data_IF_155705195188
#
_entry.id   IF_155705195188
#
_cell.length_a   1.000
_cell.length_b   1.000
_cell.length_c   1.000
_cell.angle_alpha   90.00
_cell.angle_beta   90.00
_cell.angle_gamma   90.00
#
_symmetry.space_group_name_H-M   'P 1'
#
loop_
_entity.id
_entity.type
_entity.pdbx_description
1 polymer ?
#
# COMPACT_ATOMS: atom_id res chain seq x y z
N UNK A 1 -25.55 6.62 -4.14
CA UNK A 1 -23.94 7.37 -3.18
C UNK A 1 -22.34 6.98 -4.27
N UNK A 2 -22.18 8.23 -5.03
CA UNK A 2 -20.96 8.00 -5.06
C UNK A 2 -19.85 7.89 -4.30
N UNK A 3 -18.52 6.88 -4.13
CA UNK A 3 -18.02 6.64 -3.36
C UNK A 3 -16.94 7.16 -4.00
N UNK A 4 -15.15 7.63 -3.70
CA UNK A 4 -14.29 7.79 -4.50
C UNK A 4 -13.38 7.41 -3.36
N UNK A 5 -12.68 6.20 -4.38
CA UNK A 5 -11.42 5.46 -3.57
C UNK A 5 -9.71 5.93 -4.06
N UNK A 6 -9.37 5.86 -3.12
CA UNK A 6 -7.43 5.94 -2.91
C UNK A 6 -6.82 5.55 -2.31
N UNK A 7 -5.62 4.85 -2.73
CA UNK A 7 -5.10 4.50 -2.19
C UNK A 7 -3.20 4.64 -2.08
N UNK A 8 -2.48 3.98 -1.24
CA UNK A 8 -0.78 4.13 -1.96
C UNK A 8 -0.55 5.52 -2.24
N UNK A 9 -1.15 6.62 -0.82
CA UNK A 9 -0.77 7.65 -1.12
C UNK A 9 1.10 7.96 -0.69
N UNK A 10 1.29 6.78 0.94
CA UNK A 10 2.39 7.47 1.10
C UNK A 10 3.06 8.65 1.43
N UNK A 11 2.27 10.03 1.86
CA UNK A 11 2.52 10.94 2.03
C UNK A 11 3.66 10.73 3.34
N UNK A 12 4.82 11.65 2.78
CA UNK A 12 5.77 11.82 3.74
C UNK A 12 6.96 10.61 3.29
N UNK A 13 7.27 10.34 1.68
CA UNK A 13 7.98 9.21 1.36
C UNK A 13 9.84 9.98 1.40
N UNK A 14 10.43 9.34 1.94
CA UNK A 14 11.91 9.63 1.18
C UNK A 14 12.19 10.48 0.48
N UNK A 15 11.71 9.66 -0.44
CA UNK A 15 12.19 9.75 -1.78
C UNK A 15 11.76 11.28 -2.60
N UNK A 16 10.55 11.08 -2.69
CA UNK A 16 9.89 12.30 -2.95
C UNK A 16 8.92 11.50 -3.80
N UNK A 17 8.82 10.24 -3.88
CA UNK A 17 7.86 9.88 -4.87
C UNK A 17 6.54 9.95 -4.71
N UNK A 18 6.32 10.61 -3.57
CA UNK A 18 4.33 10.59 -3.10
C UNK A 18 3.87 11.86 -3.70
N UNK A 19 3.60 12.04 -5.16
CA UNK A 19 3.39 13.09 -6.08
C UNK A 19 2.20 14.12 -5.57
N UNK A 20 1.23 13.46 -4.40
CA UNK A 20 0.10 14.12 -3.99
C UNK A 20 0.95 15.19 -3.02
N UNK A 21 2.31 15.39 -2.88
CA UNK A 21 2.65 16.25 -1.96
C UNK A 21 2.95 17.97 -3.18
N UNK A 22 2.78 17.49 -3.97
CA UNK A 22 2.89 18.42 -5.24
C UNK A 22 1.67 19.01 -5.34
N UNK A 23 1.59 20.26 -5.46
CA UNK A 23 0.10 21.10 -5.42
C UNK A 23 -1.32 21.14 -6.76
N UNK A 24 0.24 20.70 -7.77
CA UNK A 24 -0.51 20.90 -9.31
C UNK A 24 -0.98 19.55 -9.24
N UNK A 25 -0.45 18.45 -8.53
CA UNK A 25 -1.00 16.82 -8.84
C UNK A 25 -2.41 16.92 -7.99
N UNK A 26 -1.65 17.29 -6.62
CA UNK A 26 -2.74 17.02 -5.83
C UNK A 26 -4.26 18.19 -6.16
N UNK A 27 -4.41 19.35 -7.37
CA UNK A 27 -5.47 19.99 -7.80
C UNK A 27 -6.16 19.02 -8.89
N UNK A 28 -5.57 18.08 -9.34
CA UNK A 28 -5.93 17.10 -10.12
C UNK A 28 -6.67 16.27 -10.05
N UNK A 29 -6.38 15.68 -8.53
CA UNK A 29 -7.03 14.32 -8.07
C UNK A 29 -8.42 15.15 -7.43
N UNK A 30 -8.02 16.34 -6.80
CA UNK A 30 -9.13 17.20 -5.85
C UNK A 30 -10.57 17.60 -6.57
N UNK A 31 -10.03 18.04 -8.11
CA UNK A 31 -10.99 18.87 -9.12
C UNK A 31 -11.77 16.95 -9.66
N UNK A 32 -11.08 15.68 -9.59
CA UNK A 32 -11.59 14.37 -10.36
C UNK A 32 -13.13 14.18 -8.71
N UNK A 33 -12.50 14.08 -7.38
CA UNK A 33 -13.16 13.62 -6.59
C UNK A 33 -14.24 14.60 -5.73
N UNK A 34 -14.32 15.54 -6.28
CA UNK A 34 -15.18 16.75 -5.72
C UNK A 34 -16.13 16.53 -5.37
N UNK A 35 -17.15 15.82 -6.33
CA UNK A 35 -18.14 15.17 -6.71
C UNK A 35 -18.50 13.71 -5.68
N UNK A 36 -17.49 13.58 -5.01
CA UNK A 36 -17.55 11.99 -4.10
C UNK A 36 -18.93 12.58 -3.17
N UNK A 37 -19.78 11.93 -3.09
CA UNK A 37 -20.02 11.68 -1.43
C UNK A 37 -19.51 11.41 -0.78
N UNK A 38 -18.27 10.18 -0.39
CA UNK A 38 -17.34 9.64 0.51
C UNK A 38 -16.33 9.44 -0.35
N UNK A 39 -15.21 9.78 0.59
CA UNK A 39 -14.19 9.36 -0.02
C UNK A 39 -12.99 8.67 0.94
N UNK A 40 -12.74 7.28 0.12
CA UNK A 40 -11.90 6.19 1.27
C UNK A 40 -10.55 6.28 0.69
N UNK A 41 -9.69 6.60 2.02
CA UNK A 41 -8.39 6.56 1.53
C UNK A 41 -7.67 4.68 2.15
N UNK A 42 -7.53 4.03 1.39
CA UNK A 42 -7.44 2.59 1.66
C UNK A 42 -6.08 2.08 1.54
N UNK A 43 -5.47 2.93 2.90
CA UNK A 43 -4.03 2.71 3.49
C UNK A 43 -2.92 3.00 2.92
N UNK A 44 -2.16 2.58 3.75
CA UNK A 44 -1.07 3.75 2.75
C UNK A 44 -1.21 4.80 2.73
N UNK A 45 -1.56 5.95 3.35
CA UNK A 45 -2.08 7.28 3.27
C UNK A 45 -1.30 8.12 3.78
N UNK A 46 -0.56 7.45 4.82
CA UNK A 46 1.18 8.14 5.29
C UNK A 46 2.14 7.52 5.65
N UNK A 47 3.38 7.88 5.10
CA UNK A 47 4.43 7.11 5.41
C UNK A 47 4.79 6.88 6.64
N UNK A 48 4.69 6.14 7.99
CA UNK A 48 4.93 5.98 9.11
C UNK A 48 5.89 5.19 9.42
N UNK A 49 6.60 4.33 8.46
CA UNK A 49 7.71 3.15 7.95
C UNK A 49 9.28 4.03 8.06
N UNK A 50 9.19 4.62 7.58
CA UNK A 50 10.52 5.62 7.02
C UNK A 50 10.51 6.75 7.66
N UNK A 51 9.98 7.55 8.21
CA UNK A 51 10.02 8.87 9.05
C UNK A 51 9.38 8.85 10.57
N UNK A 52 9.89 9.89 11.27
CA UNK A 52 9.37 10.12 12.64
C UNK A 52 7.67 10.51 11.87
N UNK A 53 6.96 10.40 13.65
CA UNK A 53 5.15 10.80 13.42
C UNK A 53 5.42 12.24 13.09
N UNK A 54 5.90 13.08 13.59
CA UNK A 54 5.40 14.21 13.82
C UNK A 54 6.00 14.77 12.11
N UNK A 55 7.44 14.68 11.49
CA UNK A 55 8.18 14.84 10.18
C UNK A 55 6.54 13.91 9.32
N UNK A 56 6.31 12.85 9.47
CA UNK A 56 5.51 12.54 8.13
C UNK A 56 3.49 12.96 8.19
N UNK A 57 3.83 13.36 9.09
CA UNK A 57 2.22 14.05 9.28
C UNK A 57 2.04 15.64 9.17
N UNK A 58 3.46 16.87 9.81
CA UNK A 58 3.73 17.73 8.67
C UNK A 58 3.89 17.17 7.07
N UNK A 59 4.11 16.33 6.61
CA UNK A 59 4.16 16.17 5.02
C UNK A 59 3.14 15.75 4.54
N UNK A 60 2.39 15.44 5.40
CA UNK A 60 0.80 15.19 5.06
C UNK A 60 -0.40 15.92 4.92
N UNK A 61 0.15 17.10 5.76
CA UNK A 61 -0.97 17.94 6.27
C UNK A 61 -1.81 18.73 4.73
N UNK A 62 -0.96 19.37 4.24
CA UNK A 62 -1.59 20.12 3.27
C UNK A 62 -2.65 19.25 2.51
N UNK A 63 -2.17 18.19 2.14
CA UNK A 63 -3.47 16.97 1.75
C UNK A 63 -4.23 16.80 2.20
N UNK A 64 -4.64 17.26 3.82
CA UNK A 64 -5.83 16.50 4.11
C UNK A 64 -6.72 17.93 4.53
N UNK A 65 -5.82 18.86 4.67
CA UNK A 65 -6.43 20.47 4.35
C UNK A 65 -7.01 20.82 3.17
N UNK A 66 -6.51 20.55 2.18
CA UNK A 66 -7.45 20.79 0.75
C UNK A 66 -8.36 19.92 0.50
N UNK A 67 -7.84 18.53 0.87
CA UNK A 67 -9.37 17.68 0.88
C UNK A 67 -10.26 17.55 1.75
N UNK A 68 -9.94 18.04 2.91
CA UNK A 68 -11.05 18.78 3.97
C UNK A 68 -11.73 19.75 3.46
N UNK A 69 -11.32 20.89 2.82
CA UNK A 69 -11.88 22.00 1.74
C UNK A 69 -13.08 21.47 0.78
N UNK A 70 -12.12 20.79 0.01
CA UNK A 70 -13.06 20.03 -1.35
C UNK A 70 -14.00 19.58 -0.97
N UNK A 71 -14.16 18.78 0.52
CA UNK A 71 -15.33 17.66 0.82
C UNK A 71 -16.14 18.45 1.45
N UNK A 72 -16.11 19.55 2.28
CA UNK A 72 -16.97 20.43 3.29
C UNK A 72 -17.29 19.30 4.15
N UNK A 73 -18.45 18.91 4.52
CA UNK A 73 -19.37 18.17 5.30
C UNK A 73 -19.38 16.55 5.15
N UNK A 74 -19.06 16.07 4.08
CA UNK A 74 -19.03 14.75 3.73
C UNK A 74 -18.10 13.73 4.21
N UNK A 75 -17.94 12.83 4.24
CA UNK A 75 -17.40 11.79 4.86
C UNK A 75 -16.39 11.71 4.12
N UNK A 76 -14.75 11.42 5.39
CA UNK A 76 -13.84 10.85 4.56
C UNK A 76 -13.41 9.27 5.48
N UNK A 77 -13.16 8.30 5.17
CA UNK A 77 -13.15 7.33 5.76
C UNK A 77 -11.67 6.49 5.60
N UNK A 78 -10.18 6.63 6.89
CA UNK A 78 -9.37 5.98 6.21
C UNK A 78 -9.56 4.06 6.74
N UNK A 79 -8.93 3.60 6.01
CA UNK A 79 -8.91 2.15 6.25
C UNK A 79 -7.15 1.49 5.88
N UNK A 80 -6.72 1.66 7.61
CA UNK A 80 -5.13 1.53 7.67
C UNK A 80 -5.01 0.34 7.07
N UNK A 81 -3.49 0.93 6.09
CA UNK A 81 -2.36 0.00 5.56
C UNK A 81 -1.52 -0.87 6.65
N UNK A 82 -0.33 -1.24 6.21
CA UNK A 82 0.65 -1.45 6.81
C UNK A 82 1.66 -0.37 6.43
N UNK A 83 1.97 0.48 6.34
CA UNK A 83 2.97 1.76 6.57
C UNK A 83 1.65 2.54 7.55
N UNK A 84 0.34 2.84 7.28
CA UNK A 84 0.05 3.67 8.51
C UNK A 84 -0.88 2.61 9.59
N UNK A 85 -0.17 1.99 9.47
CA UNK A 85 -1.29 0.72 10.62
C UNK A 85 -1.37 1.12 12.29
N UNK A 86 -0.40 2.33 12.50
CA UNK A 86 -0.80 2.92 13.85
C UNK A 86 -1.93 3.76 14.18
N UNK A 87 -2.73 4.22 12.97
CA UNK A 87 -3.96 4.84 13.09
C UNK A 87 -5.29 3.58 13.49
N UNK A 88 -4.83 2.50 13.11
CA UNK A 88 -5.78 1.44 13.58
C UNK A 88 -5.52 0.86 15.27
N UNK A 89 -4.75 1.17 15.25
CA UNK A 89 -4.07 0.70 16.97
C UNK A 89 -5.09 0.98 18.17
N UNK A 90 -5.82 2.08 18.38
CA UNK A 90 -6.73 2.53 19.04
C UNK A 90 -8.16 1.92 19.06
N UNK A 91 -8.45 1.56 18.10
CA UNK A 91 -9.70 0.36 17.80
C UNK A 91 -9.09 -0.87 18.54
N UNK A 92 -7.88 -1.35 18.04
CA UNK A 92 -7.63 -2.97 18.07
C UNK A 92 -6.92 -2.55 19.62
N UNK A 93 -6.73 -2.20 20.31
CA UNK A 93 -6.77 -1.94 21.85
C UNK A 93 -7.58 -1.95 22.45
N UNK A 94 -9.16 -1.05 22.17
CA UNK A 94 -10.26 -1.43 22.44
C UNK A 94 -11.24 -2.81 22.28
N UNK A 95 -11.02 -3.16 21.59
CA UNK A 95 -11.33 -4.77 20.76
C UNK A 95 -10.35 -5.88 21.82
N UNK A 96 -9.13 -5.17 22.40
CA UNK A 96 -8.63 -6.02 23.30
C UNK A 96 -8.98 -6.02 25.03
N UNK A 97 -9.51 -4.92 25.40
CA UNK A 97 -9.96 -4.52 26.73
C UNK A 97 -11.26 -4.66 26.79
N UNK A 98 -12.18 -5.20 25.54
CA UNK A 98 -13.48 -5.60 25.64
C UNK A 98 -13.12 -6.44 25.51
N UNK A 99 -13.81 -7.66 26.27
CA UNK A 99 -13.55 -8.89 25.90
C UNK A 99 -15.08 -9.75 25.36
N UNK A 100 -15.57 -8.69 24.28
CA UNK A 100 -17.25 -8.78 23.45
C UNK A 100 -16.41 -8.91 21.94
N UNK A 101 -15.85 -8.74 21.39
CA UNK A 101 -15.74 -9.71 19.91
C UNK A 101 -14.47 -9.57 19.60
N UNK A 102 -14.19 -10.67 18.54
CA UNK A 102 -12.89 -10.55 17.99
C UNK A 102 -12.98 -9.84 16.62
N UNK A 103 -11.71 -8.87 16.28
CA UNK A 103 -11.81 -8.87 14.91
C UNK A 103 -12.20 -9.28 14.24
N UNK A 104 -13.54 -8.59 13.09
CA UNK A 104 -13.80 -9.18 12.11
C UNK A 104 -13.16 -8.55 10.56
N UNK A 105 -14.27 -8.59 9.18
CA UNK A 105 -13.95 -7.84 8.21
C UNK A 105 -14.06 -6.22 8.45
N UNK A 106 -15.01 -6.18 9.37
CA UNK A 106 -14.99 -4.38 9.01
C UNK A 106 -15.41 -4.15 10.72
N UNK A 107 -15.17 -3.15 11.64
CA UNK A 107 -14.66 -2.39 12.52
C UNK A 107 -14.98 -0.82 12.27
N UNK A 108 -15.34 -0.10 12.76
CA UNK A 108 -15.43 1.57 12.56
C UNK A 108 -15.16 2.15 13.71
N UNK A 109 -14.08 3.27 13.88
CA UNK A 109 -13.83 3.82 15.37
C UNK A 109 -13.77 5.43 14.99
N UNK A 110 -14.21 6.29 16.24
CA UNK A 110 -14.13 7.44 15.76
C UNK A 110 -12.44 7.51 15.46
N UNK A 111 -12.11 9.20 15.44
CA UNK A 111 -11.12 9.16 15.46
C UNK A 111 -10.79 9.68 17.05
N UNK A 112 -9.47 8.94 17.38
CA UNK A 112 -9.21 9.31 18.82
C UNK A 112 -7.53 10.15 19.19
N UNK A 113 -7.65 10.54 20.69
CA UNK A 113 -6.10 11.22 20.44
C UNK A 113 -5.36 10.92 19.89
N UNK A 114 -4.27 11.84 19.47
CA UNK A 114 -3.26 11.47 18.80
C UNK A 114 -3.52 11.48 16.99
N UNK A 115 -2.47 11.17 16.05
CA UNK A 115 -2.37 11.23 14.45
C UNK A 115 -3.63 11.11 13.87
N UNK A 116 -4.94 10.50 14.05
CA UNK A 116 -6.08 10.59 13.50
C UNK A 116 -6.95 11.76 13.97
N UNK A 117 -7.09 11.96 15.44
CA UNK A 117 -7.43 13.71 15.79
C UNK A 117 -7.26 14.97 15.04
N UNK A 118 -5.94 14.92 15.03
CA UNK A 118 -5.11 15.84 14.01
C UNK A 118 -5.01 15.93 12.17
N UNK A 119 -5.88 14.20 11.89
CA UNK A 119 -5.96 14.46 10.78
C UNK A 119 -7.34 15.34 10.24
N UNK A 120 -8.29 14.85 11.73
CA UNK A 120 -9.85 14.88 11.76
C UNK A 120 -9.95 16.73 12.01
N UNK A 121 -8.62 17.40 12.73
CA UNK A 121 -8.97 18.50 12.82
C UNK A 121 -8.14 19.24 11.77
N UNK A 122 -7.86 19.01 10.59
CA UNK A 122 -6.97 19.39 9.34
C UNK A 122 -8.29 18.98 8.31
N UNK A 123 -9.20 18.47 8.70
CA UNK A 123 -10.19 17.84 7.32
C UNK A 123 -11.22 18.90 7.79
N UNK A 124 -11.22 19.70 9.17
CA UNK A 124 -11.96 20.81 9.09
C UNK A 124 -13.76 19.72 9.09
N UNK A 125 -14.77 20.47 8.12
CA UNK A 125 -16.25 20.19 8.43
C UNK A 125 -16.09 18.21 7.68
N UNK A 126 -15.49 17.66 6.87
CA UNK A 126 -15.35 16.69 6.34
C UNK A 126 -15.00 15.96 7.82
N UNK A 127 -16.21 15.14 7.58
CA UNK A 127 -16.56 13.84 8.79
C UNK A 127 -15.36 12.46 8.64
N UNK A 128 -14.50 12.58 9.46
CA UNK A 128 -13.39 11.55 9.65
C UNK A 128 -14.28 10.01 10.68
N UNK A 129 -14.06 9.00 9.71
CA UNK A 129 -13.67 7.47 10.28
C UNK A 129 -12.48 6.65 10.09
N UNK A 130 -12.32 6.05 10.68
CA UNK A 130 -11.32 5.00 10.98
C UNK A 130 -11.99 3.09 10.55
N UNK A 131 -11.91 2.76 9.76
CA UNK A 131 -12.43 1.34 9.45
C UNK A 131 -11.33 0.67 8.96
N UNK A 132 -11.09 -0.94 9.72
CA UNK A 132 -10.03 -1.80 9.61
C UNK A 132 -10.80 -3.25 9.76
N UNK A 133 -10.66 -4.12 9.29
CA UNK A 133 -9.10 -4.28 8.21
C UNK A 133 -9.76 -4.07 7.14
N UNK A 134 -11.07 -3.96 6.63
CA UNK A 134 -11.72 -3.29 5.40
C UNK A 134 -12.91 -2.51 6.09
N UNK A 135 -13.66 -2.65 4.73
CA UNK A 135 -14.89 -1.75 4.51
C UNK A 135 -15.95 -2.26 3.78
N UNK A 136 -17.27 -2.95 4.20
CA UNK A 136 -18.24 -3.42 3.43
C UNK A 136 -18.69 -1.66 2.80
N UNK A 137 -18.57 -1.51 1.16
CA UNK A 137 -19.42 -0.65 0.88
C UNK A 137 -20.24 -0.54 0.14
N UNK A 138 -20.81 -2.10 -0.17
CA UNK A 138 -22.38 -2.41 -0.47
C UNK A 138 -22.13 -3.76 -0.58
N UNK A 139 -23.60 -4.43 -0.22
CA UNK A 139 -23.43 -5.95 0.34
C UNK A 139 -22.70 -6.66 -0.99
N UNK A 140 -21.84 -6.36 -1.67
CA UNK A 140 -21.18 -6.88 -2.82
C UNK A 140 -19.66 -6.22 -3.40
N UNK A 141 -19.45 -5.14 -2.42
CA UNK A 141 -18.45 -4.56 -2.34
C UNK A 141 -17.56 -4.41 -1.36
N UNK A 142 -16.66 -5.20 -1.22
CA UNK A 142 -15.29 -5.42 -0.39
C UNK A 142 -14.07 -4.43 -0.48
N UNK A 143 -13.72 -3.28 0.31
CA UNK A 143 -12.54 -2.91 0.42
C UNK A 143 -12.14 -2.76 1.24
N UNK A 144 -10.35 -3.48 1.14
CA UNK A 144 -9.38 -3.36 1.61
C UNK A 144 -7.82 -3.41 1.90
N UNK A 145 -6.77 -2.63 2.67
CA UNK A 145 -5.87 -2.31 2.19
C UNK A 145 -4.79 -3.62 1.12
N UNK A 146 -5.42 -4.43 1.34
CA UNK A 146 -4.49 -5.76 1.25
C UNK A 146 -3.06 -6.16 1.86
N UNK A 147 -3.06 -5.56 3.02
CA UNK A 147 -1.64 -5.95 3.41
C UNK A 147 -1.54 -7.20 4.34
N UNK A 148 -2.19 -7.99 4.47
CA UNK A 148 -2.70 -9.30 4.74
C UNK A 148 -2.48 -10.18 3.64
N UNK A 149 -2.12 -9.53 2.47
CA UNK A 149 -1.40 -10.39 1.26
C UNK A 149 0.51 -10.97 1.24
N UNK A 150 0.63 -9.99 2.07
CA UNK A 150 2.43 -10.49 2.73
C UNK A 150 2.33 -11.67 2.87
N UNK A 151 1.33 -12.77 3.95
CA UNK A 151 1.52 -13.55 4.37
C UNK A 151 1.35 -14.82 3.13
N UNK A 152 0.98 -14.42 1.88
CA UNK A 152 0.67 -15.36 0.81
C UNK A 152 1.59 -14.81 -0.60
N UNK A 153 2.23 -13.43 -0.59
CA UNK A 153 3.52 -13.38 -1.29
C UNK A 153 4.56 -14.71 -1.44
N UNK A 154 4.66 -15.11 -2.68
CA UNK A 154 5.96 -15.91 -3.22
C UNK A 154 7.21 -14.84 -3.60
N UNK A 155 7.09 -13.31 -3.86
CA UNK A 155 7.70 -12.71 -3.54
C UNK A 155 9.24 -12.50 -2.04
N UNK A 156 9.99 -12.75 -2.78
CA UNK A 156 11.19 -12.58 -1.31
C UNK A 156 11.20 -11.42 -0.91
N UNK A 157 9.91 -10.13 -0.49
CA UNK A 157 10.52 -9.10 -0.33
C UNK A 157 11.18 -9.38 1.53
N UNK A 158 11.87 -7.99 1.85
CA UNK A 158 11.80 -8.42 3.53
C UNK A 158 11.07 -8.48 4.48
N UNK A 159 9.27 -7.97 3.95
CA UNK A 159 8.39 -8.27 4.63
C UNK A 159 7.71 -9.50 4.75
N UNK A 160 7.78 -10.36 3.40
CA UNK A 160 7.52 -11.52 3.36
C UNK A 160 7.63 -12.55 4.10
N UNK A 161 9.39 -12.33 3.99
CA UNK A 161 10.51 -13.07 4.60
C UNK A 161 10.35 -12.99 6.20
N UNK A 162 9.78 -11.83 6.64
CA UNK A 162 10.07 -11.44 8.33
C UNK A 162 8.35 -12.05 8.61
N UNK A 163 7.51 -12.36 7.71
CA UNK A 163 6.19 -12.59 8.04
C UNK A 163 6.44 -14.68 8.21
N UNK A 164 7.22 -14.98 7.20
CA UNK A 164 7.03 -16.53 6.97
C UNK A 164 8.00 -16.91 8.38
N UNK A 165 8.86 -16.11 8.73
CA UNK A 165 9.75 -16.29 9.75
C UNK A 165 8.79 -16.01 10.96
N UNK A 166 7.97 -15.09 11.19
CA UNK A 166 6.79 -14.79 12.41
C UNK A 166 6.18 -16.39 12.40
N UNK A 167 5.55 -16.46 11.04
CA UNK A 167 4.69 -17.92 10.92
C UNK A 167 5.49 -19.00 11.84
N UNK A 168 6.81 -19.03 11.35
CA UNK A 168 7.50 -20.38 11.24
C UNK A 168 8.12 -20.58 13.00
N UNK A 169 8.27 -19.33 13.36
CA UNK A 169 8.67 -19.01 14.97
C UNK A 169 7.31 -19.53 15.88
N UNK A 170 5.98 -18.61 15.42
CA UNK A 170 4.99 -18.60 16.58
C UNK A 170 4.34 -20.49 16.37
N UNK A 171 4.69 -21.04 15.43
CA UNK A 171 3.95 -23.00 14.77
C UNK A 171 2.68 -22.68 14.80
N UNK A 172 2.11 -21.52 14.44
CA UNK A 172 0.87 -21.53 14.22
C UNK A 172 0.63 -21.10 12.43
N UNK A 173 -0.03 -21.64 11.20
CA UNK A 173 0.40 -21.59 10.35
C UNK A 173 -1.55 -20.69 10.61
N UNK A 174 -1.37 -19.94 9.70
CA UNK A 174 -3.05 -19.17 9.10
C UNK A 174 -3.32 -20.26 8.68
N UNK A 175 -4.89 -20.80 8.91
CA UNK A 175 -5.59 -21.55 8.76
C UNK A 175 -6.44 -21.20 7.52
N UNK A 176 -6.67 -22.49 6.50
CA UNK A 176 -7.32 -22.25 4.90
C UNK A 176 -8.78 -21.23 5.14
N UNK A 177 -9.01 -21.20 6.43
CA UNK A 177 -10.39 -20.00 6.53
C UNK A 177 -9.61 -18.93 7.41
N UNK A 178 -9.25 -18.25 7.49
CA UNK A 178 -8.48 -17.10 8.21
C UNK A 178 -9.25 -15.80 8.63
N UNK A 179 -9.22 -15.30 9.63
CA UNK A 179 -9.98 -14.13 10.09
C UNK A 179 -9.31 -13.32 10.35
N UNK A 180 -9.38 -11.83 10.23
CA UNK A 180 -8.81 -10.95 10.81
C UNK A 180 -7.44 -11.15 11.81
N UNK A 181 -7.95 -11.74 13.12
CA UNK A 181 -7.23 -12.03 14.13
C UNK A 181 -5.84 -13.13 13.56
N UNK A 182 -6.28 -13.77 12.62
CA UNK A 182 -5.46 -14.65 12.39
C UNK A 182 -4.32 -14.05 11.73
N UNK A 183 -4.35 -13.11 10.84
CA UNK A 183 -3.09 -12.31 10.61
C UNK A 183 -2.75 -11.14 11.39
N UNK A 184 -3.57 -10.20 12.13
CA UNK A 184 -3.20 -9.61 12.78
C UNK A 184 -2.07 -10.29 14.40
N UNK A 185 -2.46 -11.51 14.74
CA UNK A 185 -1.64 -11.89 15.49
C UNK A 185 -0.26 -12.06 14.86
N UNK A 186 0.40 -12.15 13.59
CA UNK A 186 1.62 -11.98 13.23
C UNK A 186 2.11 -10.98 12.95
N UNK A 187 1.28 -9.64 12.26
CA UNK A 187 1.56 -8.80 11.49
C UNK A 187 1.58 -7.83 12.50
N UNK A 188 0.82 -7.38 13.34
CA UNK A 188 0.78 -6.71 14.45
C UNK A 188 2.03 -5.99 14.85
N UNK A 189 2.82 -7.20 15.25
CA UNK A 189 4.13 -7.31 15.67
C UNK A 189 5.04 -6.66 14.91
N UNK A 190 5.64 -6.97 13.70
CA UNK A 190 5.88 -6.45 12.44
C UNK A 190 6.06 -5.09 12.27
N UNK A 191 4.58 -4.94 12.26
CA UNK A 191 3.95 -3.14 11.91
C UNK A 191 4.70 -2.21 13.14
N UNK A 192 4.40 -2.78 14.37
CA UNK A 192 4.98 -1.90 15.52
C UNK A 192 6.46 -2.24 15.47
N UNK A 193 7.10 -3.16 14.83
CA UNK A 193 8.85 -3.19 15.15
C UNK A 193 9.02 -2.02 14.03
N UNK A 194 8.46 -1.97 12.69
CA UNK A 194 9.07 -1.52 11.29
C UNK A 194 8.50 -0.13 12.19
N UNK A 195 7.12 0.58 13.06
CA UNK A 195 7.29 1.95 13.39
C UNK A 195 8.18 2.50 14.24
N UNK A 196 8.56 1.44 15.09
CA UNK A 196 9.52 1.53 16.41
C UNK A 196 10.83 2.16 15.52
N UNK A 197 11.72 1.37 14.81
CA UNK A 197 12.98 1.77 14.39
C UNK A 197 12.70 3.15 13.56
N UNK A 198 11.32 3.39 12.78
CA UNK A 198 10.97 4.35 12.45
C UNK A 198 11.44 6.15 13.31
N UNK A 199 10.61 5.75 14.71
CA UNK A 199 11.08 6.59 15.42
C UNK A 199 12.06 6.89 16.34
N UNK A 200 12.68 5.72 16.24
CA UNK A 200 14.35 6.00 16.14
C UNK A 200 14.91 7.02 15.79
N UNK A 201 15.00 7.21 14.86
CA UNK A 201 15.76 7.80 13.76
C UNK A 201 15.36 9.34 13.98
N UNK A 202 16.78 9.75 14.59
CA UNK A 202 17.02 11.51 14.51
C UNK A 202 16.79 12.30 13.65
N UNK A 203 16.06 13.07 14.03
CA UNK A 203 15.27 14.22 12.57
C UNK A 203 16.37 14.61 12.11
N UNK A 204 17.75 15.04 12.79
CA UNK A 204 19.38 15.08 11.56
C UNK A 204 19.44 13.99 10.83
N UNK A 205 19.60 12.82 10.92
CA UNK A 205 19.29 11.68 10.17
C UNK A 205 18.48 11.19 8.93
N UNK A 206 17.05 11.80 9.52
CA UNK A 206 15.80 11.71 8.60
C UNK A 206 16.28 12.85 7.36
N UNK A 207 16.62 14.18 7.65
CA UNK A 207 16.56 15.26 7.05
C UNK A 207 18.23 14.83 5.99
N UNK A 208 19.17 13.86 6.32
CA UNK A 208 20.53 13.36 5.24
C UNK A 208 19.91 12.45 4.75
N UNK A 209 19.94 13.11 3.17
CA UNK A 209 20.08 11.96 2.25
C UNK A 209 19.85 10.30 2.92
N UNK A 210 18.79 9.64 3.14
CA UNK A 210 18.32 8.33 3.65
C UNK A 210 18.93 7.77 2.05
N UNK A 211 19.78 6.47 2.15
CA UNK A 211 19.78 5.59 0.95
C UNK A 211 18.18 5.13 0.80
N UNK A 212 18.38 5.08 0.06
CA UNK A 212 16.65 4.71 -0.31
C UNK A 212 16.12 2.90 0.22
N UNK A 213 15.30 2.43 0.81
CA UNK A 213 14.90 1.62 1.54
C UNK A 213 16.37 0.59 0.94
N UNK A 214 16.22 -0.51 2.18
CA UNK A 214 17.84 -1.51 1.60
C UNK A 214 17.44 -2.13 0.36
N UNK A 215 15.85 -2.62 0.91
CA UNK A 215 15.07 -3.59 -0.36
C UNK A 215 15.20 -2.92 -1.63
N UNK A 216 15.04 -1.66 -2.22
CA UNK A 216 14.86 -1.21 -3.29
C UNK A 216 16.66 -1.33 -4.02
N UNK A 217 16.94 -0.94 -2.91
CA UNK A 217 18.49 -1.11 -3.23
C UNK A 217 18.94 -2.32 -3.73
N UNK A 218 18.85 -3.68 -3.33
CA UNK A 218 18.95 -4.73 -3.03
C UNK A 218 17.72 -5.28 -4.57
N UNK A 219 17.13 -4.64 -4.95
CA UNK A 219 15.87 -4.50 -6.16
C UNK A 219 16.50 -4.27 -6.99
N UNK A 220 16.93 -2.60 -6.50
CA UNK A 220 17.93 -2.28 -8.19
C UNK A 220 19.12 -3.16 -8.50
N UNK A 221 19.81 -3.78 -7.76
CA UNK A 221 20.90 -4.37 -7.88
C UNK A 221 20.48 -5.70 -8.70
N UNK A 222 19.37 -6.14 -8.24
CA UNK A 222 18.64 -7.68 -9.43
C UNK A 222 17.89 -7.41 -10.32
N UNK A 223 17.53 -5.90 -10.80
CA UNK A 223 16.41 -6.19 -11.63
C UNK A 223 16.82 -5.20 -12.53
N UNK A 224 17.68 -4.05 -12.33
CA UNK A 224 18.50 -3.45 -13.81
C UNK A 224 18.89 -3.47 -14.35
N UNK A 225 18.25 -3.54 -15.84
CA UNK A 225 19.36 -4.01 -16.99
C UNK A 225 20.30 -2.75 -17.56
N UNK A 226 20.62 -1.87 -16.97
CA UNK A 226 21.57 -0.49 -17.52
C UNK A 226 22.75 -1.39 -17.57
N UNK A 227 23.38 -0.70 -18.74
CA UNK A 227 25.03 -1.13 -18.74
C UNK A 227 25.81 -0.89 -17.63
N UNK A 228 26.30 -1.06 -16.60
CA UNK A 228 27.05 -0.89 -15.76
C UNK A 228 28.73 -0.36 -16.14
N UNK A 229 29.06 0.17 -15.96
CA UNK A 229 30.07 1.00 -15.95
C UNK A 229 31.42 0.41 -15.12
N UNK A 230 31.82 -0.92 -15.38
CA UNK A 230 33.01 -1.43 -14.61
C UNK A 230 32.92 -2.84 -14.85
N UNK A 231 34.38 -3.33 -15.24
CA UNK A 231 34.57 -4.84 -14.90
C UNK A 231 33.64 -5.77 -12.87
N UNK A 232 34.27 -5.11 -12.22
CA UNK A 232 34.56 -5.81 -11.39
C UNK A 232 32.59 -5.52 -10.64
N UNK A 233 32.27 -4.72 -10.81
CA UNK A 233 30.50 -4.27 -10.25
C UNK A 233 29.56 -5.47 -11.44
N UNK A 234 30.23 -6.04 -12.87
CA UNK A 234 29.22 -7.13 -13.54
C UNK A 234 29.27 -8.58 -12.57
N UNK A 235 30.84 -8.29 -12.57
CA UNK A 235 31.06 -9.94 -11.92
C UNK A 235 30.35 -10.40 -10.65
N UNK A 236 30.56 -9.13 -9.72
CA UNK A 236 29.53 -9.41 -8.45
C UNK A 236 28.21 -9.29 -8.98
N UNK A 237 27.84 -8.74 -9.77
CA UNK A 237 26.41 -9.16 -9.74
C UNK A 237 25.59 -10.18 -10.42
N UNK A 238 26.51 -10.67 -11.65
CA UNK A 238 26.27 -12.03 -11.84
C UNK A 238 26.78 -13.35 -11.21
N UNK A 239 27.55 -13.07 -10.08
CA UNK A 239 27.64 -14.12 -8.82
C UNK A 239 26.42 -13.96 -8.22
N UNK A 240 25.79 -12.92 -7.72
CA UNK A 240 24.42 -12.56 -6.64
C UNK A 240 23.56 -13.25 -7.58
N UNK A 241 23.23 -13.18 -9.15
CA UNK A 241 21.86 -13.61 -9.83
C UNK A 241 22.49 -14.88 -9.76
N UNK A 242 23.73 -15.58 -10.47
CA UNK A 242 23.68 -17.16 -9.85
C UNK A 242 23.27 -17.75 -8.79
N UNK A 243 23.82 -17.38 -7.79
CA UNK A 243 23.05 -17.42 -6.05
C UNK A 243 21.87 -17.66 -6.03
N UNK A 244 21.28 -16.75 -6.44
CA UNK A 244 19.92 -16.29 -5.93
C UNK A 244 19.04 -17.55 -5.94
N UNK A 245 18.79 -18.15 -6.36
CA UNK A 245 18.06 -19.33 -6.53
C UNK A 245 18.27 -20.35 -5.12
N UNK A 246 19.46 -20.50 -5.26
CA UNK A 246 20.10 -21.61 -4.26
C UNK A 246 19.78 -20.66 -3.21
N UNK A 247 19.77 -19.92 -3.08
CA UNK A 247 19.72 -19.03 -1.40
C UNK A 247 18.30 -19.12 -1.22
N UNK A 248 17.34 -19.07 -2.25
CA UNK A 248 15.50 -19.25 -1.77
C UNK A 248 15.72 -20.14 -1.91
N UNK A 249 16.03 -21.27 -2.31
CA UNK A 249 15.52 -22.98 -1.90
C UNK A 249 15.99 -23.04 -0.27
N UNK A 250 17.32 -22.68 0.40
CA UNK A 250 17.50 -22.92 1.48
C UNK A 250 16.90 -21.95 2.53
N UNK A 251 16.58 -20.54 1.63
CA UNK A 251 15.10 -20.02 2.65
C UNK A 251 13.61 -20.67 3.08
N UNK A 252 13.67 -21.41 1.42
CA UNK A 252 12.56 -22.08 2.03
C UNK A 252 12.01 -23.47 2.57
N UNK A 253 13.44 -24.21 2.47
CA UNK A 253 13.68 -25.12 3.37
C UNK A 253 13.90 -24.55 4.71
N UNK A 254 13.86 -23.69 5.09
CA UNK A 254 14.17 -23.13 6.64
C UNK A 254 13.05 -22.88 7.01
N UNK A 255 12.11 -21.68 6.60
CA UNK A 255 10.59 -20.80 6.76
C UNK A 255 9.82 -22.14 6.64
N UNK A 256 9.82 -23.29 5.50
CA UNK A 256 8.95 -24.09 5.08
C UNK A 256 8.28 -22.81 4.03
N UNK A 257 8.38 -22.54 3.77
CA UNK A 257 7.49 -21.59 2.72
C UNK A 257 7.87 -21.81 1.07
N UNK A 258 7.69 -20.70 0.10
CA UNK A 258 6.70 -21.13 -1.01
C UNK A 258 7.22 -20.25 -1.62
N UNK A 259 8.74 -19.01 -1.53
CA UNK A 259 9.02 -17.79 -2.09
C UNK A 259 9.80 -18.71 -3.64
N UNK A 260 9.32 -17.65 -4.85
CA UNK A 260 9.63 -17.92 -6.04
C UNK A 260 11.16 -16.82 -6.80
N UNK A 261 12.18 -17.71 -6.93
CA UNK A 261 13.16 -17.31 -6.98
C UNK A 261 13.46 -16.22 -8.54
N UNK A 262 11.79 -16.18 -9.44
CA UNK A 262 11.66 -15.35 -10.26
C UNK A 262 10.78 -14.31 -9.56
N UNK A 263 11.66 -12.81 -10.31
CA UNK A 263 11.48 -11.71 -9.93
C UNK A 263 10.84 -10.99 -10.87
N UNK A 264 10.96 -11.21 -12.13
CA UNK A 264 10.35 -10.54 -13.36
C UNK A 264 9.06 -9.87 -13.02
N UNK A 265 8.85 -8.45 -13.76
CA UNK A 265 7.17 -7.89 -13.70
C UNK A 265 6.12 -9.05 -13.74
N UNK A 266 6.20 -9.91 -14.96
CA UNK A 266 4.95 -10.74 -15.01
C UNK A 266 4.78 -11.73 -13.84
N UNK A 267 5.79 -11.67 -13.45
CA UNK A 267 5.84 -12.93 -12.27
C UNK A 267 5.61 -12.23 -11.02
N UNK A 268 5.87 -11.31 -10.61
CA UNK A 268 5.55 -9.98 -10.09
C UNK A 268 3.83 -10.11 -9.49
N UNK A 269 3.45 -9.47 -10.67
CA UNK A 269 2.02 -9.27 -10.94
C UNK A 269 1.10 -10.65 -11.04
N UNK A 270 1.49 -11.56 -11.32
CA UNK A 270 1.12 -12.92 -11.28
C UNK A 270 0.85 -13.54 -9.74
N UNK A 271 2.08 -13.30 -8.96
CA UNK A 271 2.46 -13.78 -7.55
C UNK A 271 1.62 -12.83 -6.89
N UNK A 272 1.05 -11.04 -7.18
CA UNK A 272 0.64 -10.65 -6.41
C UNK A 272 -0.76 -10.93 -6.53
N UNK A 273 -1.26 -11.63 -7.71
CA UNK A 273 -2.66 -11.64 -8.51
C UNK A 273 -3.22 -12.69 -6.98
N UNK A 274 -2.36 -14.04 -7.46
CA UNK A 274 -2.49 -14.85 -6.95
C UNK A 274 -2.61 -14.87 -5.10
N UNK A 275 -1.87 -14.03 -4.69
CA UNK A 275 -1.74 -13.90 -2.87
C UNK A 275 -3.32 -12.61 -2.66
N UNK A 276 -3.79 -11.97 -3.95
CA UNK A 276 -4.87 -11.10 -3.43
C UNK A 276 -6.52 -11.73 -3.38
N UNK A 277 -5.79 -12.94 -4.58
CA UNK A 277 -6.80 -13.97 -4.24
C UNK A 277 -7.07 -14.89 -3.45
N UNK A 278 -6.21 -15.53 -2.94
CA UNK A 278 -5.70 -16.39 -1.58
C UNK A 278 -6.17 -15.26 -0.42
N UNK A 279 -5.67 -14.20 0.14
CA UNK A 279 -6.48 -13.23 0.57
C UNK A 279 -8.47 -13.24 0.96
N UNK A 280 -8.62 -13.32 -0.37
CA UNK A 280 -9.82 -13.26 -0.43
C UNK A 280 -10.67 -14.25 -0.31
N UNK A 281 -10.37 -15.50 -0.56
CA UNK A 281 -10.78 -16.76 -0.17
C UNK A 281 -10.67 -17.22 1.04
N UNK A 282 -9.89 -16.73 1.70
CA UNK A 282 -9.44 -16.75 3.00
C UNK A 282 -10.38 -16.11 4.15
N UNK A 283 -10.66 -14.91 3.81
CA UNK A 283 -11.66 -14.23 4.67
C UNK A 283 -12.87 -14.59 4.07
N UNK A 284 -13.00 -14.97 2.95
CA UNK A 284 -14.99 -15.71 2.62
C UNK A 284 -15.52 -14.40 2.49
N UNK A 285 -14.40 -13.52 0.93
CA UNK A 285 -15.12 -12.53 0.41
C UNK A 285 -15.25 -12.40 -0.71
N UNK A 286 -14.44 -13.77 -1.69
CA UNK A 286 -14.35 -14.05 -2.78
C UNK A 286 -15.66 -13.98 -3.88
N UNK A 287 -16.92 -14.33 -3.09
CA UNK A 287 -18.23 -13.81 -4.05
C UNK A 287 -18.59 -12.61 -4.13
N UNK A 288 -17.59 -11.34 -3.59
CA UNK A 288 -17.60 -10.07 -3.76
C UNK A 288 -16.77 -9.04 -4.82
N UNK A 289 -17.36 -8.09 -5.59
CA UNK A 289 -16.23 -7.23 -5.72
C UNK A 289 -15.14 -6.72 -4.76
N UNK A 290 -13.53 -7.73 -4.81
CA UNK A 290 -13.12 -7.76 -3.73
C UNK A 290 -11.87 -6.00 -4.21
N UNK A 291 -11.73 -4.90 -3.63
CA UNK A 291 -10.89 -3.77 -4.18
C UNK A 291 -9.51 -4.07 -3.18
N UNK A 292 -8.10 -3.86 -3.51
CA UNK A 292 -6.90 -3.94 -2.84
C UNK A 292 -6.49 -2.30 -3.55
N UNK A 293 -5.39 -2.38 -2.58
CA UNK A 293 -3.84 -1.25 -3.01
C UNK A 293 -2.77 -1.72 -3.01
N UNK A 294 -2.12 -2.28 -2.08
CA UNK A 294 -1.27 -2.74 -1.42
C UNK A 294 -0.05 -3.14 -2.61
N UNK A 295 -0.51 -3.25 -4.14
CA UNK A 295 0.65 -4.16 -4.94
C UNK A 295 1.05 -3.07 -5.79
N UNK A 296 0.75 -1.57 -5.60
CA UNK A 296 0.22 -0.27 -6.43
C UNK A 296 0.14 -0.05 -7.86
N UNK A 297 -0.36 -1.57 -8.07
CA UNK A 297 -0.75 -1.62 -9.27
C UNK A 297 -1.96 -1.50 -10.01
N UNK A 298 -2.68 -0.57 -10.27
CA UNK A 298 -4.02 -0.67 -11.09
C UNK A 298 -4.17 -1.93 -11.59
N UNK A 299 -5.65 -2.28 -11.63
CA UNK A 299 -6.34 -3.02 -12.49
C UNK A 299 -7.17 -4.01 -12.12
N UNK A 300 -8.03 -4.90 -12.75
CA UNK A 300 -8.25 -4.42 -13.97
C UNK A 300 -8.45 -3.41 -15.10
N UNK A 301 -7.87 -2.97 -15.89
CA UNK A 301 -7.92 -2.01 -16.95
C UNK A 301 -8.89 -3.21 -18.37
N UNK A 302 -9.90 -1.87 -18.88
CA UNK A 302 -10.74 -2.47 -19.88
C UNK A 302 -10.07 -3.47 -21.26
N UNK A 303 -8.91 -2.78 -21.15
CA UNK A 303 -7.89 -3.55 -22.27
C UNK A 303 -7.39 -5.01 -21.68
N UNK A 304 -7.38 -5.35 -20.46
CA UNK A 304 -6.69 -6.39 -19.68
C UNK A 304 -8.27 -7.17 -19.16
N UNK A 305 -7.96 -8.90 -19.15
CA UNK A 305 -8.82 -9.64 -18.93
C UNK A 305 -9.31 -9.49 -17.34
N UNK A 306 -10.77 -9.56 -17.15
CA UNK A 306 -11.07 -9.99 -15.81
C UNK A 306 -10.38 -10.36 -14.68
N UNK A 307 -10.58 -10.29 -13.76
CA UNK A 307 -10.12 -10.56 -12.27
C UNK A 307 -10.75 -11.64 -11.54
N UNK A 308 -11.68 -12.92 -11.88
CA UNK A 308 -12.66 -13.64 -11.33
C UNK A 308 -12.06 -14.06 -10.11
N UNK A 309 -12.52 -14.03 -8.87
CA UNK A 309 -13.01 -14.79 -7.96
C UNK A 309 -13.44 -16.00 -8.05
N UNK A 310 -12.80 -17.34 -6.99
CA UNK A 310 -13.21 -18.65 -7.18
C UNK A 310 -15.23 -18.54 -6.67
N UNK A 311 -15.24 -17.55 -5.93
CA UNK A 311 -16.57 -17.17 -5.22
C UNK A 311 -17.26 -16.60 -6.25
N UNK A 312 -17.20 -16.16 -7.59
CA UNK A 312 -17.86 -15.46 -8.30
C UNK A 312 -18.19 -14.09 -8.19
N UNK A 313 -16.96 -13.82 -7.10
CA UNK A 313 -16.25 -12.45 -7.44
C UNK A 313 -15.67 -11.58 -7.94
N UNK A 314 -15.31 -10.57 -8.17
CA UNK A 314 -13.71 -9.95 -9.03
C UNK A 314 -13.32 -9.22 -8.26
N UNK A 315 -12.05 -9.54 -8.51
CA UNK A 315 -10.80 -8.68 -7.87
C UNK A 315 -10.35 -7.13 -8.28
N UNK A 316 -9.73 -6.37 -7.60
CA UNK A 316 -9.89 -4.91 -8.19
C UNK A 316 -8.72 -4.78 -7.87
N UNK A 317 -7.75 -3.90 -7.61
CA UNK A 317 -6.40 -2.98 -7.22
C UNK A 317 -6.50 -1.35 -8.16
N UNK A 318 -6.82 -0.63 -6.61
CA UNK A 318 -7.03 0.58 -7.01
C UNK A 318 -5.47 1.22 -7.44
N UNK A 319 -4.78 1.01 -7.11
CA UNK A 319 -3.38 1.99 -8.28
C UNK A 319 -2.68 2.09 -7.03
N UNK A 320 -1.87 3.56 -7.17
CA UNK A 320 -1.41 3.82 -6.61
C UNK A 320 -0.82 5.86 -6.87
N UNK A 321 -0.41 6.43 -6.09
CA UNK A 321 0.08 7.57 -6.04
C UNK A 321 1.35 7.83 -5.93
N UNK A 322 2.40 6.67 -6.00
CA UNK A 322 3.72 6.85 -5.87
C UNK A 322 4.28 6.56 -6.83
N UNK A 323 5.36 7.30 -7.82
CA UNK A 323 6.11 7.47 -8.78
C UNK A 323 7.68 7.02 -8.05
N UNK A 324 7.55 5.42 -8.58
CA UNK A 324 8.73 4.65 -8.24
C UNK A 324 9.58 4.40 -9.48
N UNK A 325 10.93 5.35 -9.78
CA UNK A 325 11.22 5.36 -11.31
C UNK A 325 11.65 4.05 -11.57
N UNK A 326 12.25 3.00 -10.76
CA UNK A 326 12.73 1.65 -10.61
C UNK A 326 11.59 0.41 -11.82
N UNK A 327 10.54 0.95 -11.49
CA UNK A 327 9.04 0.51 -12.44
C UNK A 327 8.97 1.26 -13.51
N UNK A 328 9.64 2.37 -14.18
CA UNK A 328 9.42 3.45 -15.18
C UNK A 328 10.62 3.70 -15.64
N UNK A 329 11.00 3.09 -17.18
CA UNK A 329 11.93 3.71 -17.96
C UNK A 329 11.57 4.73 -18.75
N UNK A 330 12.81 5.65 -18.80
CA UNK A 330 12.59 6.68 -19.92
C UNK A 330 12.61 6.12 -21.12
N UNK A 331 11.88 7.05 -21.76
CA UNK A 331 11.25 6.60 -23.25
C UNK A 331 10.18 5.33 -23.48
N UNK A 332 9.93 5.03 -22.40
CA UNK A 332 8.83 4.16 -22.49
C UNK A 332 6.99 4.67 -21.75
N UNK A 333 6.37 4.04 -22.48
CA UNK A 333 4.87 4.87 -21.80
C UNK A 333 4.79 4.37 -20.63
N UNK A 334 3.55 5.34 -19.81
CA UNK A 334 2.98 4.89 -18.79
C UNK A 334 2.56 3.93 -18.73
N UNK A 335 2.46 2.62 -17.62
CA UNK A 335 2.24 1.33 -17.53
C UNK A 335 1.43 1.28 -16.48
N UNK A 336 0.68 -0.30 -16.18
CA UNK A 336 -0.05 -0.21 -14.98
C UNK A 336 1.04 0.00 -13.54
N UNK A 337 1.28 0.22 -13.54
CA UNK A 337 2.04 0.76 -12.17
C UNK A 337 1.95 2.54 -12.09
N UNK A 338 1.90 2.94 -13.02
CA UNK A 338 1.96 4.73 -13.29
C UNK A 338 0.70 5.36 -11.89
N UNK A 339 1.25 6.26 -11.57
CA UNK A 339 0.05 6.66 -10.34
C UNK A 339 -0.80 7.30 -10.92
N UNK A 340 -1.86 8.14 -10.14
CA UNK A 340 -2.97 9.00 -10.64
C UNK A 340 -4.04 8.72 -10.67
N UNK A 341 -4.56 7.66 -9.60
CA UNK A 341 -5.71 6.37 -9.87
C UNK A 341 -6.86 6.72 -9.55
N UNK A 342 -7.52 6.90 -9.05
CA UNK A 342 -9.35 6.78 -8.91
C UNK A 342 -10.22 5.45 -9.02
N UNK A 343 -10.15 5.02 -8.06
CA UNK A 343 -11.79 3.63 -8.12
C UNK A 343 -12.81 4.48 -7.61
N UNK A 344 -13.55 4.44 -8.27
CA UNK A 344 -14.98 5.21 -8.19
C UNK A 344 -15.80 3.90 -7.98
N UNK A 345 -17.01 3.74 -6.85
CA UNK A 345 -18.03 3.13 -6.68
C UNK A 345 -19.40 3.55 -6.50
N UNK A 346 -20.06 3.35 -7.79
CA UNK A 346 -21.60 3.97 -7.57
C UNK A 346 -22.46 2.85 -6.94
N UNK A 347 -23.98 3.24 -7.02
CA UNK A 347 -25.25 2.77 -6.41
C UNK A 347 -25.04 1.24 -6.78
N UNK A 348 -24.70 0.92 -8.23
CA UNK A 348 -25.02 -0.25 -9.14
C UNK A 348 -23.59 -0.40 -10.04
N UNK A 349 -23.25 -1.72 -10.02
CA UNK A 349 -22.94 -2.20 -11.18
C UNK A 349 -21.07 -2.19 -10.49
N UNK A 350 -20.26 -2.61 -11.46
CA UNK A 350 -18.56 -2.99 -11.14
C UNK A 350 -17.51 -1.68 -10.92
N UNK A 351 -17.17 -1.61 -9.97
CA UNK A 351 -15.89 -0.45 -9.48
C UNK A 351 -15.14 0.02 -10.76
N UNK A 352 -15.17 1.47 -10.90
CA UNK A 352 -14.58 2.02 -12.74
C UNK A 352 -13.27 2.63 -11.79
N UNK A 353 -12.43 2.60 -12.92
CA UNK A 353 -11.02 3.03 -12.43
C UNK A 353 -10.64 4.60 -13.65
N UNK A 354 -10.54 5.91 -12.89
CA UNK A 354 -9.69 6.82 -13.95
C UNK A 354 -8.32 6.62 -13.30
N UNK A 355 -7.69 7.49 -14.48
CA UNK A 355 -6.17 7.19 -14.55
C UNK A 355 -5.92 8.90 -15.10
N UNK A 356 -5.15 9.42 -13.99
CA UNK A 356 -5.25 10.73 -14.30
C UNK A 356 -4.05 11.73 -14.78
N UNK A 357 -2.60 10.93 -14.80
CA UNK A 357 -1.39 11.44 -14.78
C UNK A 357 -0.73 10.24 -16.20
N UNK A 358 -1.62 9.86 -16.66
CA UNK A 358 -1.48 9.88 -17.90
C UNK A 358 -0.78 10.66 -19.36
N UNK A 359 -1.00 11.57 -19.38
CA UNK A 359 -0.67 12.62 -19.87
C UNK A 359 0.78 13.20 -19.81
N UNK A 360 1.36 12.54 -17.85
CA UNK A 360 2.58 13.29 -17.53
C UNK A 360 3.94 12.30 -18.11
N UNK A 361 4.66 12.92 -18.64
CA UNK A 361 5.59 11.59 -19.20
C UNK A 361 6.74 11.80 -18.29
N UNK A 362 7.29 10.52 -18.32
CA UNK A 362 8.54 9.93 -17.51
C UNK A 362 9.95 11.59 -17.41
N UNK A 363 9.91 12.06 -17.84
CA UNK A 363 11.07 13.47 -17.13
C UNK A 363 10.19 14.36 -15.98
N UNK A 364 8.36 14.37 -17.12
CA UNK A 364 7.94 15.59 -15.98
C UNK A 364 7.86 15.00 -14.55
N UNK A 365 7.49 13.77 -14.79
CA UNK A 365 7.22 13.10 -13.38
C UNK A 365 8.75 12.54 -12.35
N UNK A 366 9.50 12.79 -12.69
CA UNK A 366 10.87 12.89 -12.54
C UNK A 366 11.23 14.07 -11.49
N UNK A 367 10.83 15.26 -12.53
CA UNK A 367 10.92 16.37 -11.95
C UNK A 367 10.49 16.53 -10.79
N UNK A 368 9.16 16.63 -10.83
CA UNK A 368 7.95 16.14 -9.91
C UNK A 368 8.47 15.65 -8.84
N UNK A 369 9.00 14.01 -9.13
CA UNK A 369 9.39 14.01 -7.65
C UNK A 369 10.92 14.67 -6.97
N UNK A 370 11.88 15.15 -7.78
CA UNK A 370 12.60 15.88 -7.23
C UNK A 370 12.04 17.24 -6.03
N UNK A 371 11.05 17.87 -7.06
CA UNK A 371 10.46 19.26 -6.15
C UNK A 371 10.15 18.54 -4.92
N UNK A 372 9.48 17.92 -4.64
CA UNK A 372 9.00 17.17 -3.40
C UNK A 372 9.96 16.76 -2.09
N UNK A 373 11.48 16.07 -2.97
CA UNK A 373 12.10 16.42 -2.17
C UNK A 373 13.10 17.16 -1.43
N UNK A 374 13.53 18.11 -2.68
CA UNK A 374 13.73 19.42 -1.89
C UNK A 374 12.87 20.26 -1.15
N UNK A 375 12.01 20.62 -0.87
CA UNK A 375 10.75 21.26 -0.28
C UNK A 375 11.08 20.14 0.74
N UNK A 376 11.03 19.54 1.45
CA UNK A 376 11.35 18.45 2.50
C UNK A 376 12.47 18.69 3.40
#
# INVERSE_FOLDING_TARGET
>A
MRTAIISDLHLGLTSGGDVLRHPEVRRLLLEEIGEADRVVLLGDAVELRERPLGPSLAAARPFFEDLGAALGEREVTIVPGNHDHRFAEPLLDDLSLDSGDPLSLEQTHAPSPGPTATIDAWLGPARLRIAYPGLWLRDDVYATHGHYMDAHLELPRAECVAVATLIRISGRPIPDRAGAVDYERIMRALYGFSYGVAQARTIRRAAKRAPGNPSETAWKALTSDVRARGRRRQLTRSAIRTSFPAGIWALNRLLHSSFDPDISPPAIFAGGLAAATELAIRLGVDGAHVITGHSHRGGPYPEEADWPLHGGGQLHNTGSWVFASIFHSPGMPPNSYWPGTVTWVEDEGAPRRVRLLMDHLHPQMTELAERVRDDA
#
